data_IF_275578209790
#
_entry.id   IF_275578209790
#
_cell.length_a   1.000
_cell.length_b   1.000
_cell.length_c   1.000
_cell.angle_alpha   90.00
_cell.angle_beta   90.00
_cell.angle_gamma   90.00
#
_symmetry.space_group_name_H-M   'P 1'
#
loop_
_entity.id
_entity.type
_entity.pdbx_description
1 polymer ?
#
# COMPACT_ATOMS: atom_id res chain seq x y z
N UNK A 1 -43.64 2.67 -3.33
CA UNK A 1 -42.63 2.35 -3.84
C UNK A 1 -41.90 3.43 -4.40
N UNK A 2 -42.06 4.23 -5.09
CA UNK A 2 -40.80 4.87 -5.71
C UNK A 2 -40.51 5.93 -4.65
N UNK A 3 -41.38 6.55 -4.01
CA UNK A 3 -41.22 7.47 -2.48
C UNK A 3 -40.30 6.92 -1.85
N UNK A 4 -40.09 5.60 -1.67
CA UNK A 4 -39.26 4.78 -0.69
C UNK A 4 -37.87 4.80 -1.32
N UNK A 5 -37.48 4.39 -2.52
CA UNK A 5 -36.56 4.11 -3.41
C UNK A 5 -35.90 5.67 -3.15
N UNK A 6 -36.90 6.39 -3.54
CA UNK A 6 -35.87 7.87 -3.57
C UNK A 6 -35.33 8.48 -1.84
N UNK A 7 -36.16 7.87 -0.86
CA UNK A 7 -35.30 8.24 0.59
C UNK A 7 -34.36 7.55 0.62
N UNK A 8 -34.66 6.18 0.55
CA UNK A 8 -33.20 5.29 0.06
C UNK A 8 -31.70 6.07 -0.17
N UNK A 9 -31.71 6.69 -1.60
CA UNK A 9 -30.81 6.87 -2.53
C UNK A 9 -30.41 8.31 -1.58
N UNK A 10 -31.16 8.82 -1.07
CA UNK A 10 -30.58 10.24 -0.21
C UNK A 10 -30.04 9.55 0.98
N UNK A 11 -30.80 8.85 1.75
CA UNK A 11 -29.86 8.05 2.13
C UNK A 11 -28.56 7.78 2.50
N UNK A 12 -28.76 6.79 1.39
CA UNK A 12 -26.99 5.99 1.00
C UNK A 12 -26.16 7.91 0.44
N UNK A 13 -26.74 8.61 -0.10
CA UNK A 13 -25.49 9.55 -0.56
C UNK A 13 -25.36 10.37 0.90
N UNK A 14 -26.26 10.84 1.67
CA UNK A 14 -25.46 11.64 2.87
C UNK A 14 -24.90 11.00 3.57
N UNK A 15 -24.72 9.44 3.86
CA UNK A 15 -23.68 8.58 4.51
C UNK A 15 -22.77 8.26 3.99
N UNK A 16 -22.47 7.93 2.53
CA UNK A 16 -21.22 7.99 1.22
C UNK A 16 -20.90 9.53 2.02
N UNK A 17 -21.25 10.90 1.38
CA UNK A 17 -20.54 12.27 2.03
C UNK A 17 -20.14 12.19 3.47
N UNK A 18 -20.95 11.76 4.15
CA UNK A 18 -20.46 12.15 5.66
C UNK A 18 -19.26 11.33 6.11
N UNK A 19 -19.32 9.86 5.37
CA UNK A 19 -18.26 9.02 5.81
C UNK A 19 -16.73 9.27 4.73
N UNK A 20 -17.05 9.97 3.73
CA UNK A 20 -15.97 10.43 2.92
C UNK A 20 -14.72 11.78 3.82
N UNK A 21 -16.31 13.00 4.01
CA UNK A 21 -15.67 14.08 4.71
C UNK A 21 -15.19 13.46 6.09
N UNK A 22 -15.53 12.56 6.97
CA UNK A 22 -14.97 11.89 8.11
C UNK A 22 -13.53 11.54 7.59
N UNK A 23 -13.56 10.60 6.68
CA UNK A 23 -12.07 10.19 6.36
C UNK A 23 -10.95 11.49 5.96
N UNK A 24 -11.46 12.29 5.01
CA UNK A 24 -10.33 13.39 4.29
C UNK A 24 -10.27 14.07 5.95
N UNK A 25 -10.47 14.46 6.84
CA UNK A 25 -10.67 14.98 7.68
C UNK A 25 -9.81 14.49 8.93
N UNK A 26 -9.80 13.21 8.89
CA UNK A 26 -8.95 12.09 9.72
C UNK A 26 -7.52 12.31 9.23
N UNK A 27 -7.25 12.06 7.78
CA UNK A 27 -6.03 12.32 6.64
C UNK A 27 -5.52 13.78 7.47
N UNK A 28 -6.39 14.13 6.92
CA UNK A 28 -5.40 15.62 7.10
C UNK A 28 -4.80 15.68 8.60
N UNK A 29 -5.76 15.37 9.68
CA UNK A 29 -5.66 15.61 11.07
C UNK A 29 -4.30 14.72 11.57
N UNK A 30 -4.07 13.41 10.99
CA UNK A 30 -2.96 12.42 11.03
C UNK A 30 -1.41 13.19 10.24
N UNK A 31 -1.82 13.53 9.38
CA UNK A 31 -0.61 14.47 8.26
C UNK A 31 -0.43 15.65 8.90
N UNK A 32 -1.21 16.53 10.04
CA UNK A 32 -0.82 17.59 10.77
C UNK A 32 0.01 17.13 12.25
N UNK A 33 -0.27 15.99 12.64
CA UNK A 33 -0.01 15.56 13.87
C UNK A 33 1.26 14.66 13.49
N UNK A 34 1.91 14.13 12.35
CA UNK A 34 2.58 13.48 11.77
C UNK A 34 4.12 15.00 11.64
N UNK A 35 3.34 15.80 11.24
CA UNK A 35 4.56 17.42 10.60
C UNK A 35 4.70 17.73 12.18
N UNK A 36 4.13 17.30 13.07
CA UNK A 36 4.05 18.13 14.40
C UNK A 36 3.05 19.47 14.63
N UNK A 37 2.79 19.73 13.54
CA UNK A 37 1.75 20.73 13.66
C UNK A 37 0.20 21.06 14.77
N UNK A 38 0.18 19.95 15.25
CA UNK A 38 -1.26 19.81 15.98
C UNK A 38 -1.08 18.69 17.06
N UNK A 39 -1.39 19.13 18.19
CA UNK A 39 -1.67 17.97 19.46
C UNK A 39 -2.64 16.82 19.24
N UNK A 40 -1.80 15.36 19.40
CA UNK A 40 -2.61 14.45 19.35
C UNK A 40 -3.35 14.39 20.47
N UNK A 41 -4.86 14.54 20.12
CA UNK A 41 -6.03 14.34 20.83
C UNK A 41 -5.36 15.48 22.08
N UNK A 42 -5.13 16.68 21.71
CA UNK A 42 -5.11 17.63 22.30
C UNK A 42 -4.07 17.31 23.97
N UNK A 43 -3.04 15.95 23.93
CA UNK A 43 -2.95 15.63 24.55
C UNK A 43 -1.13 15.51 24.51
N UNK A 44 -0.90 15.38 23.67
CA UNK A 44 0.33 15.08 23.04
C UNK A 44 1.29 16.14 21.65
N UNK A 45 2.17 16.50 21.56
CA UNK A 45 2.65 16.83 20.56
C UNK A 45 4.21 16.03 20.17
N UNK A 46 3.62 15.62 18.96
CA UNK A 46 4.94 14.42 18.33
C UNK A 46 5.81 15.42 17.45
N UNK A 47 7.11 15.70 18.07
CA UNK A 47 8.14 16.47 17.35
C UNK A 47 9.32 15.29 16.49
N UNK A 48 9.70 15.35 15.64
CA UNK A 48 10.45 14.94 14.52
C UNK A 48 11.27 13.95 15.35
N UNK A 49 12.30 14.65 16.56
CA UNK A 49 12.98 13.16 17.12
C UNK A 49 12.23 12.36 18.04
N UNK A 50 11.09 12.70 18.22
CA UNK A 50 10.12 11.48 18.94
C UNK A 50 9.76 10.76 18.05
N UNK A 51 9.33 11.15 16.32
CA UNK A 51 8.76 10.23 15.85
C UNK A 51 9.89 9.11 15.67
N UNK A 52 11.08 9.67 15.33
CA UNK A 52 11.97 8.75 15.16
C UNK A 52 12.55 7.43 15.69
N UNK A 53 12.29 8.14 17.45
CA UNK A 53 12.09 6.99 18.46
C UNK A 53 11.70 5.83 18.72
N UNK A 54 10.20 5.98 17.83
CA UNK A 54 8.99 5.60 18.07
C UNK A 54 9.68 3.48 17.45
N UNK A 55 9.23 2.61 18.33
CA UNK A 55 9.82 1.33 17.53
C UNK A 55 9.05 0.98 16.68
N UNK A 56 8.18 1.51 16.26
CA UNK A 56 7.35 1.35 14.16
C UNK A 56 8.31 2.07 13.31
N UNK A 57 9.47 2.81 14.19
CA UNK A 57 10.22 3.52 12.85
C UNK A 57 11.28 2.90 12.85
N UNK A 58 12.03 1.94 12.71
CA UNK A 58 13.05 1.15 12.70
C UNK A 58 13.29 1.38 11.03
N UNK A 59 14.17 1.85 10.61
CA UNK A 59 15.22 2.39 9.47
C UNK A 59 14.40 1.53 7.88
N UNK A 60 14.86 0.46 8.87
CA UNK A 60 14.55 -0.62 7.53
C UNK A 60 13.12 -1.02 7.09
N UNK A 61 12.25 -1.44 8.24
CA UNK A 61 10.89 -1.16 7.98
C UNK A 61 10.30 0.05 7.14
N UNK A 62 10.62 0.96 7.94
CA UNK A 62 10.06 2.19 7.45
C UNK A 62 10.48 2.21 6.05
N UNK A 63 12.10 2.57 5.65
CA UNK A 63 12.05 2.42 4.06
C UNK A 63 11.18 1.54 2.99
N UNK A 64 10.83 0.38 3.69
CA UNK A 64 9.82 -0.71 3.03
C UNK A 64 8.46 0.37 2.58
N UNK A 65 8.09 0.40 4.26
CA UNK A 65 6.98 0.87 4.41
C UNK A 65 6.53 2.43 3.31
N UNK A 66 7.74 3.41 3.47
CA UNK A 66 7.58 4.80 2.57
C UNK A 66 7.97 4.10 1.05
N UNK A 67 8.60 3.20 0.38
CA UNK A 67 8.52 2.33 -0.67
C UNK A 67 6.97 1.99 -0.92
N UNK A 68 6.80 1.51 0.00
CA UNK A 68 4.85 0.72 -0.68
C UNK A 68 3.87 1.79 -0.54
N UNK A 69 4.03 2.89 0.14
CA UNK A 69 3.19 4.30 0.04
C UNK A 69 3.41 5.01 -0.99
N UNK A 70 4.70 4.74 -1.35
CA UNK A 70 4.62 5.81 -2.60
C UNK A 70 4.42 5.12 -4.01
N UNK A 71 4.46 3.83 -4.00
CA UNK A 71 3.77 3.35 -5.07
C UNK A 71 2.62 3.31 -5.25
N UNK A 72 1.65 2.89 -4.14
CA UNK A 72 0.54 3.53 -4.05
C UNK A 72 0.02 4.77 -4.44
N UNK A 73 1.02 6.06 -3.67
CA UNK A 73 0.64 7.15 -4.08
C UNK A 73 0.88 7.50 -5.01
N UNK A 74 1.65 7.17 -6.12
CA UNK A 74 2.13 6.71 -7.58
C UNK A 74 0.59 6.35 -8.36
N UNK A 75 0.44 5.47 -8.10
CA UNK A 75 -0.90 4.74 -8.83
C UNK A 75 -2.11 5.33 -8.60
N UNK A 76 -2.59 6.09 -7.41
CA UNK A 76 -3.99 6.55 -7.35
C UNK A 76 -4.35 7.38 -8.29
N UNK A 77 -3.16 8.51 -8.55
CA UNK A 77 -3.87 9.52 -9.64
C UNK A 77 -3.99 9.25 -10.93
N UNK A 78 -3.21 7.83 -11.76
CA UNK A 78 -3.76 7.59 -12.72
C UNK A 78 -5.49 6.85 -12.95
N UNK A 79 -5.47 6.23 -11.73
CA UNK A 79 -6.79 5.85 -11.22
C UNK A 79 -8.29 7.15 -11.43
N UNK A 80 -7.69 8.25 -11.01
CA UNK A 80 -8.14 9.48 -11.34
C UNK A 80 -8.03 9.61 -12.44
N UNK A 81 -6.92 9.81 -13.19
CA UNK A 81 -6.72 10.63 -14.91
C UNK A 81 -7.60 9.66 -15.71
N UNK A 82 -7.46 8.23 -15.93
CA UNK A 82 -7.75 7.49 -16.55
C UNK A 82 -9.61 6.92 -16.59
N UNK A 83 -9.80 6.30 -15.14
CA UNK A 83 -10.94 6.12 -14.97
C UNK A 83 -12.33 6.57 -14.08
N UNK A 84 -12.05 7.92 -14.43
CA UNK A 84 -12.73 8.70 -13.32
C UNK A 84 -14.18 9.19 -14.26
N UNK A 85 -14.65 8.64 -15.22
CA UNK A 85 -15.62 8.79 -16.50
C UNK A 85 -17.14 8.62 -15.35
N UNK A 86 -17.40 7.70 -14.95
CA UNK A 86 -18.31 7.29 -13.82
C UNK A 86 -17.53 7.01 -12.18
N UNK A 87 -18.54 7.11 -11.52
CA UNK A 87 -17.96 6.71 -9.85
C UNK A 87 -18.21 5.41 -9.72
N UNK A 88 -19.33 4.26 -10.60
CA UNK A 88 -18.75 3.02 -10.49
C UNK A 88 -17.38 2.57 -11.23
N UNK A 89 -17.24 3.12 -12.66
CA UNK A 89 -15.71 2.73 -12.61
C UNK A 89 -14.61 2.98 -12.08
N UNK A 90 -14.68 4.30 -11.55
CA UNK A 90 -13.51 4.93 -10.84
C UNK A 90 -13.60 3.96 -9.25
N UNK A 91 -14.27 3.58 -8.92
CA UNK A 91 -14.44 2.56 -7.72
C UNK A 91 -13.96 1.11 -7.71
N UNK A 92 -14.12 0.35 -9.14
CA UNK A 92 -13.71 -0.47 -9.43
C UNK A 92 -12.86 -0.48 -9.45
N UNK A 93 -11.82 0.26 -10.30
CA UNK A 93 -10.60 0.78 -10.57
C UNK A 93 -9.84 0.61 -9.70
N UNK A 94 -9.95 1.70 -8.24
CA UNK A 94 -9.60 1.81 -7.03
C UNK A 94 -9.20 0.61 -6.16
N UNK A 95 -10.76 -0.38 -6.20
CA UNK A 95 -10.84 -1.42 -5.64
C UNK A 95 -9.76 -2.72 -6.11
N UNK A 96 -9.90 -2.25 -7.63
CA UNK A 96 -8.71 -3.47 -7.88
C UNK A 96 -7.30 -3.09 -7.51
N UNK A 97 -6.90 -2.03 -7.84
CA UNK A 97 -5.53 -1.17 -6.89
C UNK A 97 -5.31 -1.49 -6.03
N UNK A 98 -6.30 -1.06 -5.02
CA UNK A 98 -5.87 -1.83 -3.51
C UNK A 98 -6.05 -3.11 -3.37
N UNK A 99 -6.26 -3.75 -3.95
CA UNK A 99 -6.46 -5.63 -4.10
C UNK A 99 -4.76 -5.68 -4.58
N UNK A 100 -4.69 -4.98 -5.60
CA UNK A 100 -3.26 -5.28 -6.16
C UNK A 100 -2.15 -5.38 -5.37
N UNK A 101 -2.44 -3.75 -4.61
CA UNK A 101 -1.57 -3.60 -3.27
C UNK A 101 -1.15 -4.60 -2.37
N UNK A 102 -2.53 -5.07 -2.09
CA UNK A 102 -2.10 -5.82 -0.88
C UNK A 102 -1.62 -7.17 -1.17
N UNK A 103 -2.02 -7.24 -2.02
CA UNK A 103 -0.98 -8.97 -2.95
C UNK A 103 0.40 -8.70 -2.86
N UNK A 104 1.15 -7.31 -3.56
CA UNK A 104 1.75 -7.02 -3.48
C UNK A 104 2.97 -7.22 -2.05
N UNK A 105 2.03 -6.74 -1.17
CA UNK A 105 2.44 -6.48 0.16
C UNK A 105 2.59 -7.68 0.91
N UNK A 106 1.64 -8.42 0.40
CA UNK A 106 1.53 -10.18 0.94
C UNK A 106 3.05 -10.95 0.18
N UNK A 107 3.10 -10.36 -0.54
CA UNK A 107 4.74 -11.33 -1.63
C UNK A 107 5.94 -10.74 -1.02
N UNK A 108 6.32 -9.47 -0.47
CA UNK A 108 7.42 -8.77 -0.68
C UNK A 108 7.06 -8.05 1.08
N UNK A 109 6.15 -8.68 1.96
CA UNK A 109 6.33 -8.56 2.91
C UNK A 109 7.51 -9.30 4.06
N UNK A 110 7.90 -8.96 5.35
CA UNK A 110 8.58 -9.41 6.05
C UNK A 110 8.34 -11.24 6.37
N UNK A 111 7.12 -11.67 6.52
CA UNK A 111 6.56 -12.27 6.60
C UNK A 111 7.37 -13.75 6.62
N UNK A 112 8.26 -14.44 7.64
CA UNK A 112 9.01 -15.61 7.28
C UNK A 112 7.93 -16.97 6.88
N UNK A 113 6.67 -16.90 6.89
CA UNK A 113 5.53 -17.15 5.95
C UNK A 113 4.77 -17.45 4.71
N UNK A 114 5.54 -16.11 4.16
CA UNK A 114 5.77 -16.42 2.78
C UNK A 114 6.90 -17.37 1.41
N UNK A 115 7.64 -18.69 2.56
CA UNK A 115 8.33 -18.69 2.63
C UNK A 115 7.74 -20.08 2.67
N UNK A 116 7.25 -20.84 3.54
CA UNK A 116 6.57 -21.88 4.70
C UNK A 116 5.02 -21.83 4.17
N UNK A 117 4.65 -21.40 3.12
CA UNK A 117 3.34 -21.96 2.08
C UNK A 117 3.54 -22.64 1.13
N UNK A 118 4.92 -22.62 0.74
CA UNK A 118 5.33 -22.96 -0.76
C UNK A 118 6.34 -24.76 -0.16
N UNK A 119 5.79 -24.93 0.88
CA UNK A 119 6.34 -26.65 0.81
C UNK A 119 4.84 -27.23 0.74
N UNK A 120 3.79 -27.22 -0.55
CA UNK A 120 3.03 -28.40 -0.42
C UNK A 120 3.21 -28.63 -1.88
N UNK A 121 4.55 -29.31 -2.01
CA UNK A 121 4.34 -29.77 -3.61
C UNK A 121 3.42 -30.59 -3.64
N UNK A 122 2.52 -30.81 -4.43
CA UNK A 122 2.05 -32.04 -4.60
C UNK A 122 2.28 -33.31 -5.00
N UNK A 123 2.22 -34.41 -4.41
CA UNK A 123 2.90 -36.18 -4.33
C UNK A 123 1.99 -36.53 -5.71
N UNK A 124 3.46 -35.95 -6.94
CA UNK A 124 3.61 -36.48 -8.25
C UNK A 124 4.54 -37.50 -8.84
N UNK A 125 4.80 -37.81 -7.50
CA UNK A 125 5.82 -39.69 -8.18
C UNK A 125 5.27 -40.38 -6.98
N UNK A 126 4.00 -41.07 -7.32
CA UNK A 126 4.50 -42.81 -7.46
C UNK A 126 4.38 -43.15 -9.22
N UNK A 127 5.13 -43.99 -9.37
CA UNK A 127 5.63 -45.14 -9.84
C UNK A 127 6.17 -46.18 -9.64
N UNK A 128 5.50 -47.41 -9.11
CA UNK A 128 6.28 -48.49 -8.99
C UNK A 128 7.69 -49.01 -9.08
N UNK A 129 8.21 -49.98 -8.29
CA UNK A 129 9.77 -50.18 -8.50
C UNK A 129 10.30 -50.92 -9.44
N UNK A 130 11.72 -50.21 -9.49
CA UNK A 130 12.89 -51.41 -9.67
C UNK A 130 14.24 -50.90 -8.99
N UNK A 131 14.99 -52.15 -8.75
CA UNK A 131 16.17 -52.07 -8.20
C UNK A 131 17.19 -51.51 -9.34
N UNK A 132 18.17 -50.85 -8.96
CA UNK A 132 19.64 -51.33 -8.80
C UNK A 132 20.73 -50.05 -9.15
N UNK A 133 21.70 -50.23 -8.00
CA UNK A 133 22.95 -49.46 -8.31
C UNK A 133 23.36 -48.22 -8.64
N UNK A 134 23.83 -47.87 -7.58
CA UNK A 134 25.73 -47.16 -7.01
C UNK A 134 26.17 -47.44 -7.90
N UNK A 135 26.92 -46.40 -8.00
CA UNK A 135 28.65 -45.58 -8.34
C UNK A 135 28.97 -44.81 -8.61
N UNK A 136 29.79 -43.55 -7.81
CA UNK A 136 30.41 -42.13 -8.50
C UNK A 136 31.95 -42.88 -8.99
N UNK A 137 32.56 -41.38 -9.65
CA UNK A 137 33.60 -40.91 -9.90
C UNK A 137 33.69 -40.18 -11.15
N UNK A 138 34.46 -39.13 -10.88
CA UNK A 138 34.96 -37.86 -11.42
C UNK A 138 35.58 -38.69 -12.42
N UNK A 139 36.01 -37.67 -13.83
CA UNK A 139 37.08 -36.92 -14.70
C UNK A 139 36.71 -35.95 -15.33
N UNK A 140 38.17 -35.22 -15.73
CA UNK A 140 38.47 -33.95 -15.77
C UNK A 140 38.62 -33.60 -17.63
N UNK A 141 38.31 -32.08 -17.83
CA UNK A 141 38.14 -31.96 -19.04
C UNK A 141 39.32 -30.47 -19.34
N UNK A 142 39.85 -30.92 -20.16
CA UNK A 142 40.81 -29.80 -20.37
C UNK A 142 40.66 -29.21 -22.04
N UNK A 143 41.50 -28.10 -21.95
CA UNK A 143 40.90 -27.78 -23.70
C UNK A 143 40.15 -26.75 -24.33
N UNK A 144 40.58 -25.82 -24.66
CA UNK A 144 40.90 -25.08 -25.53
C UNK A 144 40.96 -24.55 -26.87
N UNK A 145 40.79 -23.46 -27.79
CA UNK A 145 40.80 -23.08 -29.05
C UNK A 145 39.59 -23.07 -29.96
N UNK A 146 39.04 -21.35 -29.99
CA UNK A 146 38.89 -20.33 -30.75
C UNK A 146 38.07 -21.08 -32.62
N UNK A 147 38.05 -20.21 -33.16
CA UNK A 147 36.96 -18.88 -33.36
C UNK A 147 35.96 -18.95 -34.60
N UNK A 148 35.26 -17.72 -34.38
CA UNK A 148 34.38 -17.37 -35.91
C UNK A 148 32.79 -17.73 -35.57
N UNK A 149 32.38 -16.39 -35.28
CA UNK A 149 31.16 -15.49 -35.49
C UNK A 149 30.13 -16.02 -36.69
N UNK A 150 28.77 -15.95 -36.01
CA UNK A 150 28.16 -15.64 -36.38
C UNK A 150 26.87 -14.31 -36.00
N UNK A 151 26.47 -13.22 -36.56
CA UNK A 151 25.76 -12.17 -35.99
C UNK A 151 23.89 -12.51 -36.63
N UNK A 152 23.46 -12.43 -35.75
CA UNK A 152 21.79 -12.39 -36.12
C UNK A 152 20.50 -11.25 -35.09
N UNK A 153 20.51 -10.38 -35.17
CA UNK A 153 19.43 -9.98 -34.49
C UNK A 153 17.92 -9.92 -35.27
N UNK A 154 16.92 -10.75 -34.60
CA UNK A 154 15.95 -11.35 -35.07
C UNK A 154 14.81 -11.70 -34.35
N UNK A 155 14.27 -10.77 -33.47
CA UNK A 155 12.62 -11.01 -32.93
C UNK A 155 12.02 -9.63 -33.05
N UNK A 156 11.09 -9.66 -33.41
CA UNK A 156 9.91 -8.56 -33.93
C UNK A 156 8.53 -9.01 -32.96
N UNK A 157 8.20 -7.70 -32.04
CA UNK A 157 6.83 -7.79 -31.98
C UNK A 157 6.81 -6.73 -31.09
N UNK A 158 5.35 -5.75 -31.21
CA UNK A 158 4.54 -5.54 -31.75
C UNK A 158 3.86 -3.65 -31.23
N UNK A 159 2.88 -3.07 -32.32
CA UNK A 159 2.58 -1.77 -32.00
C UNK A 159 1.68 -2.06 -30.87
N UNK A 160 1.72 -1.25 -29.99
CA UNK A 160 1.29 -0.31 -28.90
C UNK A 160 1.66 1.00 -29.03
N UNK A 161 0.68 2.26 -29.84
CA UNK A 161 0.94 3.58 -29.76
C UNK A 161 1.56 3.95 -28.74
N UNK A 162 1.78 5.17 -28.22
CA UNK A 162 2.35 5.75 -27.45
C UNK A 162 1.91 6.07 -26.37
N UNK A 163 1.64 5.32 -25.04
CA UNK A 163 1.42 5.34 -23.64
C UNK A 163 1.46 6.43 -23.24
N UNK A 164 0.66 6.99 -22.39
CA UNK A 164 1.33 8.89 -21.97
C UNK A 164 2.30 8.41 -20.59
N UNK A 165 3.28 9.37 -21.68
CA UNK A 165 4.49 9.60 -20.66
C UNK A 165 4.72 8.88 -18.68
N UNK A 166 3.52 9.13 -18.35
CA UNK A 166 3.33 8.85 -16.76
C UNK A 166 3.54 7.20 -16.82
N UNK A 167 3.16 6.18 -17.68
CA UNK A 167 3.62 4.59 -18.10
C UNK A 167 4.89 4.25 -18.04
N UNK A 168 5.61 5.23 -18.90
CA UNK A 168 6.70 5.04 -19.15
C UNK A 168 8.08 5.09 -17.60
N UNK A 169 7.49 5.44 -16.91
CA UNK A 169 8.42 5.56 -15.94
C UNK A 169 8.26 3.97 -14.98
N UNK A 170 6.90 3.56 -15.13
CA UNK A 170 6.75 2.61 -14.38
C UNK A 170 7.29 1.27 -14.76
N UNK A 171 8.03 1.02 -15.90
CA UNK A 171 8.39 -0.08 -16.99
C UNK A 171 9.71 -0.52 -16.60
N UNK A 172 10.52 -0.31 -15.85
CA UNK A 172 11.34 -0.90 -14.43
C UNK A 172 11.16 -1.94 -13.50
N UNK A 173 11.09 -3.02 -14.22
CA UNK A 173 10.47 -4.66 -14.04
C UNK A 173 11.58 -5.33 -12.40
N UNK A 174 12.82 -4.19 -12.27
CA UNK A 174 14.18 -4.89 -11.53
C UNK A 174 13.57 -5.54 -10.28
N UNK A 175 12.24 -5.25 -9.78
CA UNK A 175 12.37 -6.06 -8.64
C UNK A 175 10.92 -6.66 -8.33
N UNK A 176 10.39 -7.56 -9.21
CA UNK A 176 8.86 -7.89 -9.37
C UNK A 176 9.54 -9.90 -9.52
N UNK A 177 8.92 -10.22 -8.90
CA UNK A 177 9.01 -11.88 -8.80
C UNK A 177 8.80 -12.21 -10.41
N UNK A 178 9.73 -13.33 -10.96
CA UNK A 178 9.01 -13.68 -12.28
C UNK A 178 7.16 -14.34 -12.28
N UNK A 179 6.86 -13.48 -13.84
CA UNK A 179 5.38 -13.83 -13.76
C UNK A 179 4.46 -12.63 -12.68
N UNK A 180 5.22 -11.74 -11.97
CA UNK A 180 4.76 -10.85 -11.22
C UNK A 180 4.08 -9.82 -11.93
N UNK A 181 2.69 -9.88 -12.51
CA UNK A 181 2.08 -8.49 -12.86
C UNK A 181 1.36 -7.88 -12.19
N UNK A 182 1.19 -6.46 -12.57
CA UNK A 182 -0.13 -5.61 -12.11
C UNK A 182 -0.47 -4.84 -12.93
N UNK A 183 -2.10 -4.58 -13.23
CA UNK A 183 -2.57 -3.57 -13.86
C UNK A 183 -2.88 -2.41 -13.12
N UNK A 184 -2.81 -2.10 -12.62
CA UNK A 184 -3.09 -0.80 -11.80
C UNK A 184 -1.67 -0.06 -10.79
N UNK A 185 -1.17 -1.16 -10.29
CA UNK A 185 -0.35 -0.83 -9.31
C UNK A 185 0.86 -0.32 -10.62
N UNK A 186 1.51 0.45 -9.81
CA UNK A 186 2.73 0.68 -10.40
C UNK A 186 4.14 0.97 -9.71
N UNK A 187 4.83 -0.40 -10.47
CA UNK A 187 6.06 -0.77 -9.59
C UNK A 187 7.69 -0.18 -10.37
N UNK A 188 7.65 1.52 -10.11
CA UNK A 188 8.68 2.01 -10.93
C UNK A 188 9.97 1.32 -9.86
N UNK A 189 11.44 1.68 -10.51
CA UNK A 189 12.45 1.18 -9.68
C UNK A 189 13.09 2.34 -9.31
N UNK A 190 13.19 2.52 -7.97
CA UNK A 190 13.39 3.56 -7.04
C UNK A 190 14.92 3.56 -7.14
N UNK A 191 15.50 5.21 -7.62
CA UNK A 191 17.21 5.07 -7.44
C UNK A 191 17.43 5.43 -5.97
N UNK A 192 16.56 5.78 -4.82
CA UNK A 192 16.69 6.05 -3.75
C UNK A 192 15.71 5.47 -2.68
N UNK A 193 16.18 5.72 -1.47
CA UNK A 193 14.96 5.13 -0.07
C UNK A 193 14.11 6.00 -0.27
N UNK A 194 13.00 6.15 -0.39
CA UNK A 194 12.00 7.48 0.29
C UNK A 194 11.40 7.99 2.00
N UNK A 195 11.39 9.02 1.57
CA UNK A 195 11.51 9.26 3.61
C UNK A 195 10.33 8.65 3.83
N UNK A 196 9.81 8.60 5.00
CA UNK A 196 8.36 7.97 5.41
C UNK A 196 7.97 9.37 5.44
N UNK A 197 8.15 10.22 6.23
CA UNK A 197 7.22 11.58 6.67
C UNK A 197 7.06 12.28 5.44
N UNK A 198 7.73 12.15 4.66
CA UNK A 198 7.06 13.16 3.24
C UNK A 198 6.69 12.42 2.69
N UNK A 199 6.54 10.94 2.68
CA UNK A 199 5.97 10.40 1.97
C UNK A 199 4.42 9.53 2.33
N UNK A 200 4.19 9.74 3.27
CA UNK A 200 2.98 9.58 4.32
C UNK A 200 2.14 11.14 4.41
N UNK A 201 2.81 12.15 4.20
CA UNK A 201 2.27 13.38 3.99
C UNK A 201 1.81 13.48 2.75
N UNK A 202 2.31 13.28 2.08
CA UNK A 202 1.73 13.40 0.50
C UNK A 202 0.72 12.29 0.27
N UNK A 203 1.34 10.96 0.36
CA UNK A 203 0.11 9.91 0.17
C UNK A 203 -1.69 10.36 1.06
N UNK A 204 -1.44 11.17 2.28
CA UNK A 204 -2.29 11.77 2.78
C UNK A 204 -3.08 12.47 1.62
N UNK A 205 -2.33 13.53 1.56
CA UNK A 205 -3.33 14.63 0.54
C UNK A 205 -3.37 14.28 -1.16
N UNK A 206 -2.95 12.95 -1.42
CA UNK A 206 -3.53 12.58 -2.88
C UNK A 206 -4.77 11.09 -2.39
N UNK A 207 -4.88 10.79 -1.25
CA UNK A 207 -5.98 10.25 -0.42
C UNK A 207 -7.40 11.39 -0.54
N UNK A 208 -7.05 12.59 0.11
CA UNK A 208 -8.04 13.15 0.46
C UNK A 208 -8.40 13.87 -0.88
N UNK A 209 -6.95 14.10 -2.01
CA UNK A 209 -7.54 14.25 -3.62
C UNK A 209 -8.68 13.09 -3.70
N UNK A 210 -7.90 11.81 -3.99
CA UNK A 210 -9.20 10.84 -3.86
C UNK A 210 -10.60 10.82 -3.81
N UNK A 211 -10.57 11.09 -2.40
CA UNK A 211 -11.86 11.61 -1.95
C UNK A 211 -12.55 12.51 -2.64
N UNK A 212 -12.07 13.54 -2.65
CA UNK A 212 -12.93 15.21 -3.19
C UNK A 212 -13.05 14.66 -4.68
N UNK A 213 -12.29 13.70 -5.27
CA UNK A 213 -12.27 13.66 -6.34
C UNK A 213 -13.71 12.66 -6.94
N UNK A 214 -13.85 11.87 -6.43
CA UNK A 214 -15.16 11.03 -5.54
C UNK A 214 -16.38 11.46 -5.51
N UNK A 215 -16.43 12.47 -4.36
CA UNK A 215 -17.47 12.99 -4.25
C UNK A 215 -17.88 14.08 -5.41
N UNK A 216 -17.26 14.50 -6.05
CA UNK A 216 -17.58 15.22 -7.14
C UNK A 216 -18.00 14.44 -8.71
N UNK A 217 -18.14 13.17 -8.78
CA UNK A 217 -18.50 12.10 -9.10
C UNK A 217 -19.81 11.71 -8.89
N UNK A 218 -20.39 12.39 -7.64
CA UNK A 218 -21.69 12.07 -7.10
C UNK A 218 -22.33 12.76 -6.30
N UNK A 219 -22.53 14.12 -7.16
CA UNK A 219 -22.90 15.80 -6.37
C UNK A 219 -24.27 14.92 -5.91
N UNK A 220 -25.00 14.33 -7.02
CA UNK A 220 -26.61 14.43 -6.43
C UNK A 220 -27.13 12.70 -5.81
N UNK A 221 -27.86 12.94 -5.50
CA UNK A 221 -28.44 11.62 -4.89
C UNK A 221 -28.50 10.30 -6.00
N UNK A 222 -29.01 11.31 -7.20
CA UNK A 222 -29.05 9.98 -8.13
C UNK A 222 -27.78 8.89 -8.63
N UNK A 223 -26.84 9.55 -8.42
CA UNK A 223 -25.83 8.51 -8.52
C UNK A 223 -24.83 7.76 -7.68
N UNK A 224 -25.59 7.61 -6.92
CA UNK A 224 -25.90 6.73 -5.25
C UNK A 224 -26.47 5.73 -5.54
N UNK A 225 -26.24 4.86 -6.43
CA UNK A 225 -26.77 3.81 -6.47
C UNK A 225 -26.33 2.42 -5.38
N UNK A 226 -27.03 1.35 -4.78
CA UNK A 226 -26.44 0.70 -4.61
C UNK A 226 -25.10 -0.13 -4.09
N UNK A 227 -25.05 -0.37 -5.37
CA UNK A 227 -23.30 -0.85 -6.03
C UNK A 227 -22.08 0.58 -5.73
N UNK A 228 -22.63 1.46 -5.98
CA UNK A 228 -21.66 2.65 -5.56
C UNK A 228 -21.38 2.74 -4.34
N UNK A 229 -22.00 2.20 -3.64
CA UNK A 229 -22.34 2.50 -2.15
C UNK A 229 -21.65 1.00 -1.19
N UNK A 230 -21.64 -0.01 -1.98
CA UNK A 230 -20.91 -1.00 -1.61
C UNK A 230 -19.53 -1.04 -2.00
N UNK A 231 -19.37 -0.59 -3.18
CA UNK A 231 -17.81 -0.49 -3.68
C UNK A 231 -16.99 0.65 -3.20
N UNK A 232 -17.92 1.56 -2.48
CA UNK A 232 -17.16 2.98 -1.67
C UNK A 232 -16.85 2.61 -0.34
N UNK A 233 -18.03 1.66 0.40
CA UNK A 233 -17.62 1.28 1.54
C UNK A 233 -16.46 0.10 1.57
N UNK A 234 -16.44 -1.01 0.25
CA UNK A 234 -15.27 -1.92 0.63
C UNK A 234 -13.91 -1.00 -0.01
N UNK A 235 -13.69 -0.04 -0.49
CA UNK A 235 -12.78 0.97 -0.78
C UNK A 235 -12.43 1.62 0.70
N UNK A 236 -13.31 2.68 1.02
CA UNK A 236 -12.91 2.78 2.12
C UNK A 236 -12.27 2.46 3.06
N UNK A 237 -12.73 1.55 3.67
CA UNK A 237 -12.41 0.38 4.63
C UNK A 237 -10.96 -0.46 4.28
N UNK A 238 -10.67 -0.16 2.86
CA UNK A 238 -9.36 -0.77 3.01
C UNK A 238 -8.38 0.28 3.09
N UNK A 239 -8.71 1.73 2.50
CA UNK A 239 -8.09 2.92 3.00
C UNK A 239 -7.55 2.56 4.56
N UNK A 240 -8.68 3.06 5.21
CA UNK A 240 -8.42 2.90 6.57
C UNK A 240 -7.54 1.91 6.92
N UNK A 241 -7.75 0.96 6.70
CA UNK A 241 -7.08 -0.42 7.09
C UNK A 241 -5.24 0.03 6.68
N UNK A 242 -5.36 0.07 5.42
CA UNK A 242 -3.83 0.21 4.86
C UNK A 242 -2.73 1.77 5.66
N UNK A 243 -3.56 2.79 5.79
CA UNK A 243 -3.53 3.97 6.28
C UNK A 243 -3.70 4.40 7.39
N UNK A 244 -4.78 4.61 8.27
CA UNK A 244 -5.77 5.05 9.41
C UNK A 244 -5.21 3.99 10.45
N UNK A 245 -5.66 2.61 10.30
CA UNK A 245 -5.44 2.19 11.32
C UNK A 245 -3.86 1.43 12.15
N UNK A 246 -2.82 1.12 10.91
CA UNK A 246 -1.18 1.71 11.45
C UNK A 246 -1.04 2.43 12.04
N UNK A 247 -0.85 3.64 11.46
CA UNK A 247 -0.65 4.90 12.24
C UNK A 247 -1.25 5.49 13.87
N UNK A 248 -2.65 5.18 13.59
CA UNK A 248 -3.05 5.64 15.03
C UNK A 248 -2.81 4.94 16.15
N UNK A 249 -2.58 3.25 15.21
CA UNK A 249 -2.35 2.31 16.82
C UNK A 249 -0.93 2.63 17.29
N UNK A 250 0.67 2.98 16.22
CA UNK A 250 1.63 3.33 16.38
C UNK A 250 1.68 4.54 17.72
N UNK A 251 0.90 5.71 17.26
CA UNK A 251 0.67 7.09 17.98
C UNK A 251 -0.25 7.00 19.23
N UNK A 252 -0.86 6.00 19.15
CA UNK A 252 -1.99 5.58 20.42
C UNK A 252 -0.77 4.75 21.50
N UNK A 253 -0.27 3.80 21.23
CA UNK A 253 0.61 3.16 22.13
C UNK A 253 1.94 4.10 22.71
N UNK A 254 2.80 5.12 21.82
CA UNK A 254 3.45 5.51 21.93
C UNK A 254 2.99 6.60 23.48
N UNK A 255 1.29 7.18 23.03
CA UNK A 255 0.91 8.70 23.50
C UNK A 255 0.97 7.84 25.12
N UNK A 256 0.22 6.83 25.88
CA UNK A 256 0.26 5.92 26.79
C UNK A 256 1.15 5.90 27.46
N UNK A 257 2.58 5.04 26.52
CA UNK A 257 3.40 5.17 27.25
C UNK A 257 4.73 6.34 27.77
N UNK A 258 4.63 7.26 26.72
CA UNK A 258 5.09 8.71 27.51
C UNK A 258 4.19 9.40 28.69
N UNK A 259 2.96 8.83 28.55
CA UNK A 259 1.95 9.66 29.41
C UNK A 259 2.45 9.32 31.00
N UNK A 260 2.05 7.85 31.03
CA UNK A 260 2.82 6.71 32.21
C UNK A 260 4.45 7.37 32.55
N UNK A 261 5.00 7.39 31.40
CA UNK A 261 6.68 7.74 32.08
C UNK A 261 6.36 9.64 32.57
N UNK A 262 5.54 10.50 32.32
CA UNK A 262 5.47 11.49 33.08
C UNK A 262 5.25 11.60 34.02
N UNK A 263 3.91 11.32 34.46
CA UNK A 263 2.91 10.75 35.79
C UNK A 263 3.76 9.80 36.71
N UNK A 264 4.47 9.24 36.06
CA UNK A 264 5.78 8.64 37.04
C UNK A 264 6.60 9.34 37.67
N UNK A 265 7.16 10.41 36.39
CA UNK A 265 7.93 11.32 36.68
C UNK A 265 7.57 12.63 38.08
N UNK A 266 6.49 12.76 37.65
CA UNK A 266 5.87 14.17 38.70
C UNK A 266 5.48 13.13 40.40
N UNK A 267 5.07 11.89 39.99
CA UNK A 267 5.06 11.29 41.28
C UNK A 267 6.26 11.20 42.29
N UNK A 268 7.27 10.62 41.19
CA UNK A 268 8.55 10.99 42.13
C UNK A 268 9.05 12.62 42.56
N UNK A 269 8.94 13.41 41.76
CA UNK A 269 8.99 14.36 42.69
C UNK A 269 8.31 15.06 43.55
N UNK A 270 6.95 14.93 43.28
CA UNK A 270 6.11 15.78 44.21
C UNK A 270 6.02 14.69 45.36
N UNK A 271 6.22 13.72 45.85
CA UNK A 271 6.57 12.49 46.65
C UNK A 271 7.71 12.35 47.29
N UNK A 272 8.72 12.50 46.29
CA UNK A 272 10.10 12.47 46.83
C UNK A 272 10.51 13.55 47.48
N UNK A 273 9.86 15.01 47.16
CA UNK A 273 9.70 16.62 47.95
C UNK A 273 8.93 16.19 49.45
N UNK A 274 8.41 15.18 49.43
CA UNK A 274 7.48 14.83 50.61
C UNK A 274 8.03 14.19 51.86
N UNK A 275 9.24 13.39 51.48
CA UNK A 275 9.91 12.77 52.21
C UNK A 275 11.36 13.32 52.88
#
# INVERSE_FOLDING_TARGET
>A
MWALAQGETQMLHHQIAETAQKRMSTLDYLRKAHEGRVYWFNTYLFDKPDLSRMPSFDPRKLSRKATNYLLLGLSIPTIHDLYSSTPLEFLRCLNALLAEFDSFQQLHGDSSNAALSRARIPNMFRRPGMKTRRSTSADVGLDDSSPFGHQSPGAGSTNGGPAPAVMNFAASESDLLPGEEYTYLLTPSLPFDPDFFETFATLCDVLIDCYTKFLALVPSPRECTAPVAELFTKADSKIRKIIVQGVVKDFEDHSRMHVKSEVAGIGKVVLGGLM
#
